data_IF_674838593749
#
_entry.id   IF_674838593749
#
_cell.length_a   1.000
_cell.length_b   1.000
_cell.length_c   1.000
_cell.angle_alpha   90.00
_cell.angle_beta   90.00
_cell.angle_gamma   90.00
#
_symmetry.space_group_name_H-M   'P 1'
#
loop_
_entity.id
_entity.type
_entity.pdbx_description
1 polymer ?
#
# COMPACT_ATOMS: atom_id res chain seq x y z
N UNK A 1 16.68 -6.99 33.53
CA UNK A 1 15.78 -7.13 32.93
C UNK A 1 16.15 -7.49 31.29
N UNK A 2 15.77 -8.46 30.97
CA UNK A 2 16.23 -9.18 29.58
C UNK A 2 15.95 -7.87 28.73
N UNK A 3 16.92 -7.57 28.21
CA UNK A 3 16.57 -6.63 26.43
C UNK A 3 15.23 -7.15 25.45
N UNK A 4 14.31 -6.22 25.25
CA UNK A 4 13.27 -7.21 24.59
C UNK A 4 13.16 -7.19 23.20
N UNK A 5 13.59 -8.34 22.56
CA UNK A 5 14.14 -8.83 21.21
C UNK A 5 13.56 -8.10 19.99
N UNK A 6 14.59 -7.81 19.46
CA UNK A 6 13.77 -7.13 17.77
C UNK A 6 14.19 -8.04 16.70
N UNK A 7 12.71 -7.97 16.04
CA UNK A 7 12.81 -9.38 15.00
C UNK A 7 12.48 -7.86 13.80
N UNK A 8 13.51 -8.63 12.50
CA UNK A 8 12.72 -8.06 11.55
C UNK A 8 12.72 -9.09 10.22
N UNK A 9 11.39 -8.68 9.67
CA UNK A 9 11.11 -9.67 8.82
C UNK A 9 10.79 -8.23 6.93
N UNK A 10 11.24 -9.11 6.24
CA UNK A 10 11.42 -8.40 4.68
C UNK A 10 9.85 -9.06 4.03
N UNK A 11 8.68 -8.05 3.74
CA UNK A 11 7.67 -8.72 3.62
C UNK A 11 7.37 -7.37 2.57
N UNK A 12 5.87 -8.07 1.65
CA UNK A 12 5.75 -7.00 0.84
C UNK A 12 4.26 -7.40 0.93
N UNK A 13 3.05 -6.34 0.97
CA UNK A 13 2.22 -6.29 0.58
C UNK A 13 1.51 -4.93 -0.15
N UNK A 14 0.80 -5.20 -1.73
CA UNK A 14 -0.01 -4.39 -2.01
C UNK A 14 -0.96 -3.63 -1.83
N UNK A 15 -1.44 -2.46 -1.74
CA UNK A 15 -2.82 -1.88 -1.20
C UNK A 15 -3.92 -2.60 -1.22
N UNK A 16 -4.41 -3.18 -2.42
CA UNK A 16 -5.63 -3.90 -2.05
C UNK A 16 -5.26 -5.31 -1.57
N UNK A 17 -4.54 -5.40 -0.99
CA UNK A 17 -3.98 -6.83 -0.07
C UNK A 17 -3.96 -6.56 1.92
N UNK A 18 -4.61 -5.18 1.92
CA UNK A 18 -4.55 -4.74 3.16
C UNK A 18 -5.19 -6.10 5.08
N UNK A 19 -6.22 -6.37 3.73
CA UNK A 19 -6.81 -7.24 4.41
C UNK A 19 -5.68 -8.85 5.18
N UNK A 20 -4.99 -9.07 3.93
CA UNK A 20 -3.81 -9.82 4.26
C UNK A 20 -3.09 -9.86 5.13
N UNK A 21 -2.38 -8.41 5.23
CA UNK A 21 -1.23 -7.74 5.69
C UNK A 21 -2.05 -7.72 7.70
N UNK A 22 -2.75 -7.24 7.65
CA UNK A 22 -3.49 -6.96 8.80
C UNK A 22 -3.92 -8.46 9.67
N UNK A 23 -4.55 -9.27 9.03
CA UNK A 23 -4.28 -10.88 9.49
C UNK A 23 -2.57 -11.35 9.87
N UNK A 24 -1.99 -10.91 9.07
CA UNK A 24 -0.43 -11.54 9.21
C UNK A 24 0.28 -10.90 10.36
N UNK A 25 -0.12 -9.52 10.93
CA UNK A 25 0.58 -8.52 11.78
C UNK A 25 -0.56 -9.27 12.94
N UNK A 26 -1.52 -9.58 12.82
CA UNK A 26 -2.19 -9.94 14.15
C UNK A 26 -1.73 -11.27 14.02
N UNK A 27 -1.70 -12.07 13.61
CA UNK A 27 -1.07 -13.76 13.34
C UNK A 27 0.42 -13.57 14.49
N UNK A 28 1.57 -12.46 13.79
CA UNK A 28 2.51 -11.83 14.56
C UNK A 28 2.42 -11.56 16.07
N UNK A 29 1.29 -10.90 16.16
CA UNK A 29 1.16 -10.19 17.55
C UNK A 29 0.76 -11.29 18.64
N UNK A 30 -0.08 -12.44 18.32
CA UNK A 30 -0.82 -14.11 19.09
C UNK A 30 0.96 -14.87 19.08
N UNK A 31 1.79 -14.14 18.59
CA UNK A 31 3.36 -15.16 18.87
C UNK A 31 3.98 -13.91 19.61
N UNK A 32 3.56 -12.74 20.12
CA UNK A 32 4.35 -11.73 20.71
C UNK A 32 5.43 -11.18 20.31
N UNK A 33 5.27 -11.33 18.90
CA UNK A 33 5.79 -9.96 18.12
C UNK A 33 4.73 -9.20 17.77
N UNK A 34 5.03 -8.22 18.13
CA UNK A 34 4.35 -6.83 18.27
C UNK A 34 4.89 -5.66 16.83
N UNK A 35 4.30 -4.97 15.95
CA UNK A 35 4.50 -4.41 15.07
C UNK A 35 5.17 -3.04 15.68
N UNK A 36 5.82 -2.64 15.50
CA UNK A 36 6.62 -0.94 16.10
C UNK A 36 7.23 -0.35 15.11
N UNK A 37 7.84 -0.40 13.78
CA UNK A 37 7.71 0.05 12.48
C UNK A 37 7.75 -0.91 11.98
N UNK A 38 6.82 0.74 10.24
CA UNK A 38 6.68 -0.21 8.77
C UNK A 38 8.13 0.62 8.58
N UNK A 39 8.15 0.22 7.34
CA UNK A 39 9.38 0.86 6.26
C UNK A 39 9.05 -0.29 4.76
N UNK A 40 9.95 0.33 3.73
CA UNK A 40 9.54 -0.16 2.61
C UNK A 40 10.61 -1.35 2.25
N UNK A 41 9.05 -2.49 2.23
CA UNK A 41 9.47 -3.97 2.43
C UNK A 41 10.06 -4.39 3.71
N UNK A 42 9.82 -4.10 4.24
CA UNK A 42 10.22 -4.54 5.79
C UNK A 42 9.36 -3.91 6.71
N UNK A 43 9.11 -4.98 7.76
CA UNK A 43 8.72 -4.45 9.00
C UNK A 43 9.35 -5.12 10.25
N UNK A 44 9.46 -4.36 10.80
CA UNK A 44 10.11 -4.36 12.31
C UNK A 44 9.47 -4.47 13.80
N UNK A 45 9.59 -5.66 14.22
CA UNK A 45 9.07 -6.01 15.26
C UNK A 45 9.38 -6.28 16.99
N UNK A 46 8.99 -5.98 17.93
CA UNK A 46 9.34 -5.82 19.20
C UNK A 46 8.14 -7.36 19.80
N UNK A 47 9.88 -8.21 20.64
CA UNK A 47 8.89 -9.01 21.53
C UNK A 47 8.15 -8.58 22.78
N UNK A 48 7.10 -9.19 22.87
CA UNK A 48 6.50 -8.63 24.25
C UNK A 48 5.40 -9.98 24.51
N UNK A 49 4.56 -9.80 25.15
CA UNK A 49 3.31 -10.86 25.57
C UNK A 49 2.28 -11.01 24.44
N UNK A 50 2.35 -12.19 24.22
CA UNK A 50 1.39 -12.39 23.27
C UNK A 50 -0.28 -11.77 23.70
N UNK A 51 -0.90 -11.48 22.55
CA UNK A 51 -2.00 -10.47 22.77
C UNK A 51 -2.56 -10.68 21.53
N UNK A 52 -4.24 -10.45 21.35
CA UNK A 52 -4.95 -10.59 20.34
C UNK A 52 -5.12 -8.81 19.58
N UNK A 53 -4.77 -8.64 18.87
CA UNK A 53 -4.33 -7.18 18.27
C UNK A 53 -5.07 -6.98 16.99
N UNK A 54 -5.84 -6.56 16.75
CA UNK A 54 -6.58 -5.94 15.19
C UNK A 54 -5.72 -4.69 14.09
N UNK A 55 -5.17 -5.26 13.69
CA UNK A 55 -4.56 -3.94 12.90
C UNK A 55 -5.43 -3.45 11.61
N UNK A 56 -5.54 -1.89 11.27
CA UNK A 56 -6.21 -1.30 10.48
C UNK A 56 -5.16 -0.50 9.58
N UNK A 57 -5.54 -0.05 8.18
CA UNK A 57 -4.75 1.04 7.84
C UNK A 57 -5.75 2.51 7.16
N UNK A 58 -4.94 2.94 7.31
CA UNK A 58 -5.54 4.37 6.68
C UNK A 58 -4.58 4.39 5.09
N UNK A 59 -5.36 5.23 4.21
CA UNK A 59 -4.11 5.88 3.18
C UNK A 59 -4.84 7.86 2.91
N UNK A 60 -3.86 8.19 3.51
CA UNK A 60 -4.53 9.98 3.66
C UNK A 60 -3.00 10.81 3.02
N UNK A 61 -3.45 11.75 2.08
CA UNK A 61 -1.97 12.52 2.42
C UNK A 61 -2.05 13.68 3.18
N UNK A 62 -1.42 13.93 3.96
CA UNK A 62 -1.35 14.70 5.83
C UNK A 62 -0.42 15.90 5.48
N UNK A 63 -0.29 16.71 5.89
CA UNK A 63 0.42 18.11 6.25
C UNK A 63 1.30 17.80 7.66
N UNK A 64 2.44 18.22 7.99
CA UNK A 64 2.50 18.22 9.40
C UNK A 64 1.25 18.82 10.37
N UNK A 65 0.58 19.72 10.20
CA UNK A 65 -0.44 20.38 10.91
C UNK A 65 -1.13 19.42 11.60
N UNK A 66 -1.73 18.86 10.12
CA UNK A 66 -3.19 18.30 9.76
C UNK A 66 -2.80 16.69 10.86
N UNK A 67 -1.74 16.34 10.76
CA UNK A 67 -1.40 15.25 11.26
C UNK A 67 -2.33 14.00 12.70
N UNK A 68 -1.43 15.72 13.73
CA UNK A 68 -2.27 15.28 15.09
C UNK A 68 -3.52 15.54 15.60
N UNK A 69 -3.98 16.48 15.04
CA UNK A 69 -5.54 16.07 15.42
C UNK A 69 -6.12 15.12 14.50
N UNK A 70 -5.74 13.97 13.18
CA UNK A 70 -6.27 13.37 12.49
C UNK A 70 -5.64 11.82 13.51
N UNK A 71 -4.38 11.94 14.05
CA UNK A 71 -4.22 10.63 14.59
C UNK A 71 -4.85 10.99 16.40
N UNK A 72 -5.87 12.00 16.87
CA UNK A 72 -5.98 11.73 17.68
C UNK A 72 -7.40 11.59 17.88
N UNK A 73 -8.12 11.65 16.26
CA UNK A 73 -9.51 11.02 16.08
C UNK A 73 -9.54 9.53 16.03
N UNK A 74 -8.29 8.94 15.91
CA UNK A 74 -8.68 7.42 15.84
C UNK A 74 -8.08 6.69 17.38
N UNK A 75 -7.16 7.72 17.95
CA UNK A 75 -6.51 7.44 19.28
C UNK A 75 -8.07 7.82 20.23
N UNK A 76 -8.94 8.82 20.18
CA UNK A 76 -10.04 8.82 21.09
C UNK A 76 -11.31 7.47 20.70
N UNK A 77 -11.18 7.23 19.54
CA UNK A 77 -12.03 5.99 19.09
C UNK A 77 -11.12 4.25 19.68
N UNK A 78 -10.37 4.57 20.01
CA UNK A 78 -9.65 3.89 20.99
C UNK A 78 -8.44 2.73 20.13
N UNK A 79 -8.16 3.05 18.65
CA UNK A 79 -6.65 2.90 17.88
C UNK A 79 -5.78 3.70 18.37
N UNK A 80 -4.58 2.92 18.45
CA UNK A 80 -3.22 3.06 19.02
C UNK A 80 -2.51 3.54 17.40
N UNK A 81 -1.68 4.50 16.78
CA UNK A 81 -1.18 4.53 16.23
C UNK A 81 0.24 4.07 16.16
N UNK A 82 0.84 3.84 15.46
CA UNK A 82 2.05 2.71 15.59
C UNK A 82 3.18 3.31 14.89
N UNK A 83 2.72 3.84 13.22
CA UNK A 83 3.49 4.61 12.46
C UNK A 83 2.93 4.25 11.06
N UNK A 84 3.73 5.17 10.06
CA UNK A 84 3.33 5.46 8.74
C UNK A 84 4.76 4.97 7.68
N UNK A 85 4.46 4.23 6.55
CA UNK A 85 5.42 4.13 5.35
C UNK A 85 4.13 5.40 4.42
N UNK A 86 5.28 6.46 4.17
CA UNK A 86 4.47 7.39 3.02
C UNK A 86 3.29 8.22 3.38
N UNK A 87 1.84 7.75 2.67
CA UNK A 87 0.68 8.19 3.10
C UNK A 87 -0.03 6.93 3.76
N UNK A 88 0.54 6.11 4.06
CA UNK A 88 -0.43 4.74 4.47
C UNK A 88 -0.11 4.68 6.10
N UNK A 89 -0.55 4.76 6.81
CA UNK A 89 -0.78 4.98 8.06
C UNK A 89 -1.40 3.89 8.98
N UNK A 90 -0.66 2.97 10.07
CA UNK A 90 -0.59 1.57 11.13
C UNK A 90 -1.40 2.06 12.20
N UNK A 91 -2.41 1.54 12.36
CA UNK A 91 -3.17 1.53 13.69
C UNK A 91 -3.47 0.30 14.13
N UNK A 92 -3.29 0.06 15.73
CA UNK A 92 -3.65 -1.36 16.24
C UNK A 92 -4.80 -0.86 17.20
N UNK A 93 -5.42 -2.09 17.99
CA UNK A 93 -6.91 -1.92 18.74
C UNK A 93 -6.34 -3.14 19.17
N UNK A 94 -7.09 -3.60 20.43
CA UNK A 94 -7.32 -4.51 21.04
C UNK A 94 -8.51 -5.52 20.62
N UNK A 95 -8.03 -6.50 20.00
CA UNK A 95 -9.06 -7.78 19.53
C UNK A 95 -9.90 -8.41 20.46
N UNK A 96 -9.22 -8.62 22.09
CA UNK A 96 -10.04 -9.87 22.46
C UNK A 96 -11.48 -9.46 22.85
N UNK A 97 -11.65 -8.30 22.32
CA UNK A 97 -13.36 -8.06 22.96
C UNK A 97 -14.20 -7.66 21.47
N UNK A 98 -13.22 -7.31 20.66
CA UNK A 98 -13.99 -7.08 19.04
C UNK A 98 -13.48 -7.62 17.84
N UNK A 99 -12.87 -8.82 17.94
CA UNK A 99 -12.11 -9.05 16.91
C UNK A 99 -12.39 -8.84 15.15
N UNK A 100 -13.25 -8.41 14.99
CA UNK A 100 -13.78 -7.81 13.80
C UNK A 100 -13.90 -6.38 13.53
N UNK A 101 -13.69 -5.34 14.55
CA UNK A 101 -13.40 -4.28 14.90
C UNK A 101 -12.80 -3.73 13.51
N UNK A 102 -13.19 -2.57 13.14
CA UNK A 102 -12.52 -1.78 11.88
C UNK A 102 -12.24 -0.57 12.30
N UNK A 103 -11.25 0.32 11.25
CA UNK A 103 -11.05 1.48 11.91
C UNK A 103 -12.13 2.51 11.29
N UNK A 104 -12.46 2.32 10.00
CA UNK A 104 -13.89 2.64 9.44
C UNK A 104 -15.56 1.83 9.69
N UNK A 105 -16.08 2.40 10.59
CA UNK A 105 -17.51 1.50 10.72
C UNK A 105 -18.56 1.97 9.91
N UNK A 106 -18.41 2.69 8.87
CA UNK A 106 -19.25 2.58 7.39
C UNK A 106 -18.50 2.55 6.41
N UNK A 107 -19.25 1.61 5.04
CA UNK A 107 -18.68 1.24 3.90
C UNK A 107 -18.15 2.64 3.12
N UNK A 108 -18.81 3.66 3.65
CA UNK A 108 -18.31 4.68 2.64
C UNK A 108 -17.29 5.51 3.30
N UNK A 109 -17.00 5.54 4.33
CA UNK A 109 -15.56 5.98 4.80
C UNK A 109 -14.37 5.04 4.41
N UNK A 110 -14.74 3.93 3.89
CA UNK A 110 -14.05 2.69 3.36
C UNK A 110 -13.90 2.97 2.00
N UNK A 111 -14.61 3.43 1.70
CA UNK A 111 -14.93 3.44 0.23
C UNK A 111 -14.07 5.22 -0.47
N UNK A 112 -14.17 5.80 0.58
CA UNK A 112 -13.53 7.10 0.31
C UNK A 112 -11.41 7.07 0.22
N UNK A 113 -11.42 6.58 1.17
CA UNK A 113 -10.06 5.47 1.32
C UNK A 113 -9.18 5.36 0.08
N UNK A 114 -9.93 4.96 -0.18
CA UNK A 114 -10.08 3.88 -2.07
C UNK A 114 -10.13 4.73 -2.93
N UNK A 115 -11.14 5.71 -3.02
CA UNK A 115 -10.95 6.74 -4.16
C UNK A 115 -9.82 8.06 -3.88
N UNK A 116 -9.48 8.28 -2.63
CA UNK A 116 -8.15 8.89 -2.69
C UNK A 116 -6.64 8.44 -2.82
N UNK A 117 -6.91 7.15 -2.72
CA UNK A 117 -5.33 6.02 -2.89
C UNK A 117 -5.88 6.06 -4.89
N UNK A 118 -6.90 5.51 -5.27
CA UNK A 118 -7.28 5.76 -6.75
C UNK A 118 -6.42 6.97 -7.85
N UNK A 119 -7.37 8.34 -6.88
CA UNK A 119 -6.75 9.47 -7.61
C UNK A 119 -5.17 9.99 -7.36
N UNK A 120 -4.49 9.18 -6.53
CA UNK A 120 -3.14 9.69 -6.26
C UNK A 120 -2.47 8.67 -7.42
N UNK A 121 -2.92 7.07 -6.97
CA UNK A 121 -2.25 6.37 -8.57
C UNK A 121 -2.49 6.85 -9.74
N UNK A 122 -3.36 7.54 -9.92
CA UNK A 122 -3.75 7.81 -11.58
C UNK A 122 -3.14 9.63 -11.53
N UNK A 123 -2.79 10.47 -10.91
CA UNK A 123 -2.08 11.37 -10.62
C UNK A 123 -0.65 11.48 -10.80
N UNK A 124 -0.14 10.17 -10.35
CA UNK A 124 1.61 9.60 -10.45
C UNK A 124 1.48 9.02 -11.76
N UNK A 125 0.64 8.11 -11.89
CA UNK A 125 0.86 6.92 -13.33
C UNK A 125 0.30 7.94 -14.60
N UNK A 126 -0.51 8.57 -14.45
CA UNK A 126 -1.29 9.22 -16.05
C UNK A 126 -0.02 9.76 -16.88
N UNK A 127 0.59 10.95 -16.25
CA UNK A 127 1.58 11.87 -16.71
C UNK A 127 2.62 10.43 -17.66
N UNK A 128 2.86 9.61 -16.67
CA UNK A 128 4.04 8.71 -17.27
C UNK A 128 3.64 7.94 -18.21
N UNK A 129 2.17 7.51 -18.53
CA UNK A 129 1.41 6.41 -19.27
C UNK A 129 1.16 7.42 -20.16
N UNK A 130 1.05 8.72 -20.54
CA UNK A 130 1.27 9.10 -21.61
C UNK A 130 2.07 10.19 -22.77
N UNK A 131 3.41 9.79 -21.93
CA UNK A 131 4.55 10.10 -22.12
C UNK A 131 5.27 8.84 -22.71
N UNK A 132 5.17 7.84 -22.22
CA UNK A 132 5.35 6.44 -22.71
C UNK A 132 5.11 5.10 -23.75
N UNK A 133 3.81 5.59 -23.58
CA UNK A 133 2.84 4.29 -24.53
C UNK A 133 3.23 5.48 -26.15
N UNK A 134 3.59 6.55 -26.31
CA UNK A 134 3.78 7.00 -27.69
C UNK A 134 5.24 7.05 -27.97
N UNK A 135 6.16 6.84 -26.92
CA UNK A 135 7.50 6.46 -27.16
C UNK A 135 7.55 5.32 -27.44
N UNK A 136 7.01 4.11 -26.86
CA UNK A 136 7.15 2.42 -26.84
C UNK A 136 6.33 2.22 -28.14
N UNK A 137 5.41 2.88 -29.09
CA UNK A 137 4.99 2.82 -30.10
C UNK A 137 5.81 3.16 -30.79
N UNK A 138 6.39 4.69 -31.16
CA UNK A 138 7.58 4.77 -32.21
C UNK A 138 8.34 3.98 -32.52
N UNK A 139 9.03 3.47 -30.97
CA UNK A 139 10.42 3.09 -31.02
C UNK A 139 9.95 1.12 -31.52
N UNK A 140 8.88 0.61 -31.45
CA UNK A 140 8.28 -0.70 -32.25
C UNK A 140 8.41 -0.13 -33.26
N UNK A 141 8.16 0.20 -33.97
CA UNK A 141 8.47 0.80 -35.43
C UNK A 141 10.06 1.41 -35.36
N UNK A 142 10.46 1.97 -34.97
CA UNK A 142 11.59 2.00 -35.47
C UNK A 142 12.64 0.46 -35.07
N UNK A 143 12.42 -0.11 -34.17
CA UNK A 143 12.84 -1.69 -34.30
C UNK A 143 12.16 -2.53 -35.43
N UNK A 144 11.40 -2.47 -36.66
CA UNK A 144 12.11 -3.14 -37.26
C UNK A 144 12.45 -2.94 -38.29
N UNK A 145 13.39 -1.63 -38.25
CA UNK A 145 14.87 -1.18 -39.12
C UNK A 145 15.69 -1.67 -38.35
N UNK A 146 16.74 -2.64 -38.93
CA UNK A 146 17.69 -2.79 -39.06
C UNK A 146 18.81 -2.55 -37.79
N UNK A 147 18.68 -0.73 -37.80
CA UNK A 147 20.04 0.02 -37.02
C UNK A 147 19.62 0.35 -36.06
N UNK A 148 19.03 -0.02 -35.36
CA UNK A 148 18.05 0.24 -33.78
C UNK A 148 19.03 -0.79 -33.48
N UNK A 149 18.87 -2.19 -33.53
CA UNK A 149 19.16 -3.27 -32.40
C UNK A 149 21.07 -3.49 -32.58
N UNK A 150 21.63 -2.33 -33.72
CA UNK A 150 23.05 -2.67 -33.62
C UNK A 150 23.54 -1.33 -33.08
N UNK A 151 23.05 -0.86 -32.19
CA UNK A 151 23.25 -0.22 -31.35
C UNK A 151 23.33 -0.32 -30.04
N UNK A 152 25.24 -0.53 -29.50
CA UNK A 152 25.02 -1.13 -27.76
C UNK A 152 23.91 -0.46 -26.96
N UNK A 153 23.92 0.95 -26.59
CA UNK A 153 23.65 1.86 -26.14
C UNK A 153 21.88 1.49 -25.81
N UNK A 154 21.61 1.22 -27.02
CA UNK A 154 19.92 0.84 -26.85
C UNK A 154 19.71 -0.46 -26.44
N UNK A 155 20.41 -1.20 -27.19
CA UNK A 155 20.33 -2.43 -26.41
C UNK A 155 20.66 -2.65 -24.97
N UNK A 156 21.46 -2.42 -24.48
CA UNK A 156 22.16 -2.63 -23.00
C UNK A 156 21.53 -1.80 -21.75
N UNK A 157 21.14 -0.66 -22.70
CA UNK A 157 20.36 0.61 -21.31
C UNK A 157 19.01 0.35 -22.05
N UNK A 158 18.62 1.29 -22.86
CA UNK A 158 17.41 1.57 -23.11
C UNK A 158 16.60 0.58 -23.59
N UNK A 159 16.48 -0.61 -23.71
CA UNK A 159 15.63 -1.65 -23.95
C UNK A 159 15.54 -1.92 -22.28
N UNK A 160 16.66 -2.56 -21.87
CA UNK A 160 15.65 -2.91 -20.60
C UNK A 160 14.70 -1.76 -19.33
N UNK A 161 15.27 -0.47 -19.67
CA UNK A 161 14.70 0.71 -18.56
C UNK A 161 13.15 0.16 -19.61
N UNK A 162 12.94 0.85 -20.85
CA UNK A 162 11.49 0.34 -21.42
C UNK A 162 10.67 -0.39 -21.57
N UNK A 163 11.35 -1.98 -20.94
CA UNK A 163 10.86 -2.68 -20.27
C UNK A 163 10.42 -3.24 -18.57
N UNK A 164 11.43 -2.47 -17.74
CA UNK A 164 10.87 -2.45 -16.38
C UNK A 164 10.09 -1.09 -16.70
N UNK A 165 9.86 -0.23 -17.14
CA UNK A 165 8.88 1.07 -17.36
C UNK A 165 7.43 0.39 -17.52
N UNK A 166 7.40 0.00 -18.63
CA UNK A 166 6.48 -1.51 -19.19
C UNK A 166 5.81 -2.14 -17.70
N UNK A 167 6.40 -2.77 -17.13
CA UNK A 167 6.24 -3.30 -16.34
C UNK A 167 5.28 -2.59 -14.66
N UNK A 168 6.30 -1.65 -14.80
CA UNK A 168 5.49 -1.20 -13.96
C UNK A 168 4.08 -0.16 -14.10
N UNK A 169 4.14 -0.33 -15.14
CA UNK A 169 2.66 0.66 -15.76
C UNK A 169 1.70 -0.67 -15.97
N UNK A 170 2.07 -1.84 -16.23
CA UNK A 170 1.22 -3.08 -16.40
C UNK A 170 1.03 -2.88 -15.00
N UNK A 171 1.49 -3.16 -13.77
CA UNK A 171 1.11 -2.88 -12.09
C UNK A 171 0.49 -1.98 -11.70
N UNK A 172 0.45 -0.92 -12.16
CA UNK A 172 -0.04 0.32 -11.98
C UNK A 172 -1.51 -0.17 -12.81
N UNK A 173 -1.68 0.03 -13.78
CA UNK A 173 -3.53 -0.74 -14.20
C UNK A 173 -3.95 -1.99 -13.49
N UNK A 174 -2.87 -3.23 -13.17
CA UNK A 174 -3.80 -3.83 -12.38
C UNK A 174 -3.95 -3.25 -10.96
N UNK A 175 -3.09 -2.64 -10.15
CA UNK A 175 -4.02 -1.90 -9.46
C UNK A 175 -4.92 -1.20 -9.06
N UNK A 176 -4.94 -0.02 -10.25
CA UNK A 176 -6.05 0.66 -10.52
C UNK A 176 -7.66 -0.39 -10.53
N UNK A 177 -7.61 -1.64 -11.25
CA UNK A 177 -8.52 -2.47 -11.38
C UNK A 177 -8.78 -2.84 -10.45
N UNK A 178 -8.07 -3.40 -9.31
CA UNK A 178 -8.41 -3.86 -8.06
C UNK A 178 -9.13 -3.02 -6.95
N UNK A 179 -8.19 -1.59 -7.17
CA UNK A 179 -8.94 -0.60 -6.52
C UNK A 179 -10.29 -0.55 -7.02
N UNK A 180 -10.79 -0.45 -8.04
CA UNK A 180 -11.77 -0.19 -8.76
C UNK A 180 -13.00 -1.48 -8.64
N UNK A 181 -12.82 -2.47 -8.74
CA UNK A 181 -13.51 -3.89 -7.86
C UNK A 181 -13.65 -3.69 -6.68
N UNK A 182 -12.75 -3.22 -5.39
CA UNK A 182 -12.75 -3.25 -4.10
C UNK A 182 -13.78 -1.91 -3.66
N UNK A 183 -14.27 -0.52 -4.33
CA UNK A 183 -15.12 0.47 -4.59
C UNK A 183 -16.46 0.07 -4.88
N UNK A 184 -16.24 -0.73 -6.11
CA UNK A 184 -17.69 -1.20 -6.65
C UNK A 184 -18.66 -1.99 -5.81
N UNK A 185 -17.39 -3.39 -4.83
CA UNK A 185 -18.29 -4.39 -3.88
C UNK A 185 -18.51 -3.01 -2.80
N UNK A 186 -17.87 -2.05 -2.35
CA UNK A 186 -18.23 -1.13 -1.42
C UNK A 186 -19.44 -0.29 -1.46
N UNK A 187 -20.21 0.08 -2.88
CA UNK A 187 -20.86 0.95 -3.29
C UNK A 187 -22.40 -0.09 -3.52
N UNK A 188 -21.90 -1.51 -3.66
CA UNK A 188 -23.48 -2.44 -3.62
C UNK A 188 -23.43 -2.46 -2.49
N UNK A 189 -23.03 -2.91 -1.08
CA UNK A 189 -23.13 -3.17 0.04
C UNK A 189 -23.51 -1.58 0.92
N UNK A 190 -23.67 -0.38 -0.06
CA UNK A 190 -24.28 1.01 0.42
C UNK A 190 -25.89 0.68 0.67
N UNK A 191 -26.05 0.22 -0.81
CA UNK A 191 -27.42 0.18 -1.71
C UNK A 191 -28.51 -0.66 -1.39
N UNK A 192 -27.85 -1.86 -0.43
CA UNK A 192 -28.47 -2.89 0.00
C UNK A 192 -28.76 -2.63 1.45
#
# INVERSE_FOLDING_TARGET
MKEAGTKRVIRTFFAWQEEKEGKWLAGMSKEGWHLERVGFFNYTFKEGVPHDYVYEFDFKILGKKDFEDYRSTFEDAGWKYIGNFGSWYYYRADGSKDPDRELYSDNRSKMEKYKRLLMFLAIISGPVMMWSLPNLYMRIIDMAGDSVLNNPVVFNIYLPAVIILTLVEILAVYAIIRILMIINRLKKNIRE
#
